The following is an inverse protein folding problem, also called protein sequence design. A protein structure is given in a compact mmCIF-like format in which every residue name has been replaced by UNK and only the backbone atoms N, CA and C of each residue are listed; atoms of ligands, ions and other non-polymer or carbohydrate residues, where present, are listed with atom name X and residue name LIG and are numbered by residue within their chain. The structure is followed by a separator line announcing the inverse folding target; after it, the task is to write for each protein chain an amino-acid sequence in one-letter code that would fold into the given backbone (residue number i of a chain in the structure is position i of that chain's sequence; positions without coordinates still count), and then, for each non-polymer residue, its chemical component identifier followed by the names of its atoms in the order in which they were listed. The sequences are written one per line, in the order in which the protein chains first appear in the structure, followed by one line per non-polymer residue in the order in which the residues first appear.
data_IF_170727657373
#
_entry.id   IF_170727657373
#
_cell.length_a   1.000
_cell.length_b   1.000
_cell.length_c   1.000
_cell.angle_alpha   90.00
_cell.angle_beta   90.00
_cell.angle_gamma   90.00
#
_symmetry.space_group_name_H-M   'P 1'
#
loop_
_entity.id
_entity.type
_entity.pdbx_description
1 polymer ?
#
# COMPACT_ATOMS: atom_id res chain seq x y z
N UNK A 1 6.27 28.02 -12.21
CA UNK A 1 6.38 27.28 -10.68
C UNK A 1 6.01 25.65 -11.21
N UNK A 2 6.75 24.72 -11.01
CA UNK A 2 5.80 23.82 -11.03
C UNK A 2 5.86 23.08 -9.53
N UNK A 3 4.69 22.77 -9.12
CA UNK A 3 4.30 21.76 -8.32
C UNK A 3 5.45 20.58 -7.82
N UNK A 4 6.11 21.16 -6.35
CA UNK A 4 6.95 20.55 -5.78
C UNK A 4 6.33 18.84 -6.15
N UNK A 5 6.63 17.92 -7.33
CA UNK A 5 6.70 16.52 -6.88
C UNK A 5 7.11 16.25 -6.03
N UNK A 6 6.85 15.57 -4.81
CA UNK A 6 6.90 14.65 -3.66
C UNK A 6 6.88 13.32 -4.11
N UNK A 7 7.97 12.50 -4.60
CA UNK A 7 8.37 11.76 -5.07
C UNK A 7 7.94 10.70 -3.82
N UNK A 8 7.19 9.90 -4.62
CA UNK A 8 6.58 8.93 -3.38
C UNK A 8 7.71 7.57 -2.54
N UNK A 9 7.43 8.11 -1.44
CA UNK A 9 8.52 6.82 -0.74
C UNK A 9 8.66 5.36 -0.73
N UNK A 10 9.36 4.97 -0.43
CA UNK A 10 9.18 3.24 -0.76
C UNK A 10 7.87 2.65 -0.27
N UNK A 11 7.72 3.49 1.40
CA UNK A 11 5.99 2.54 1.74
C UNK A 11 5.61 3.21 0.80
N UNK A 12 5.12 4.34 0.14
CA UNK A 12 3.73 4.70 -0.24
C UNK A 12 3.53 3.87 -1.82
N UNK A 13 4.44 3.52 -1.83
CA UNK A 13 4.61 2.23 -3.55
C UNK A 13 4.33 1.57 -2.90
N UNK A 14 4.79 0.80 -2.04
CA UNK A 14 4.49 -0.43 -1.41
C UNK A 14 3.06 -0.30 -0.86
N UNK A 15 2.58 0.82 -0.39
CA UNK A 15 1.19 0.70 -0.21
C UNK A 15 0.07 0.54 -1.44
N UNK A 16 0.47 1.87 -2.41
CA UNK A 16 -0.61 1.54 -3.69
C UNK A 16 -0.19 0.40 -4.57
N UNK A 17 0.71 -0.31 -4.00
CA UNK A 17 0.79 -1.78 -5.14
C UNK A 17 -0.38 -2.82 -3.90
N UNK A 18 -0.03 -2.73 -3.15
CA UNK A 18 -0.96 -3.55 -2.51
C UNK A 18 -2.23 -3.05 -2.53
N UNK A 19 -3.08 -1.90 -2.41
CA UNK A 19 -3.90 -1.40 -2.88
C UNK A 19 -4.44 -1.76 -3.87
N UNK A 20 -3.92 -1.31 -5.10
CA UNK A 20 -4.33 -1.52 -6.76
C UNK A 20 -4.48 -3.38 -6.32
N UNK A 21 -3.63 -4.07 -6.22
CA UNK A 21 -3.51 -5.22 -6.31
C UNK A 21 -5.53 -5.71 -5.27
N UNK A 22 -5.45 -5.08 -4.25
CA UNK A 22 -6.76 -5.42 -3.65
C UNK A 22 -8.04 -5.16 -4.27
N UNK A 23 -7.78 -3.89 -4.54
CA UNK A 23 -8.79 -3.17 -5.84
C UNK A 23 -9.08 -3.68 -6.85
N UNK A 24 -8.41 -4.65 -7.51
CA UNK A 24 -8.20 -5.40 -9.46
C UNK A 24 -8.69 -6.98 -8.92
N UNK A 25 -8.76 -7.43 -6.90
CA UNK A 25 -9.17 -9.19 -7.00
C UNK A 25 -10.45 -9.03 -5.80
N UNK A 26 -10.70 -7.54 -5.56
CA UNK A 26 -12.42 -7.79 -4.99
C UNK A 26 -12.79 -6.76 -5.40
N UNK A 27 -14.30 -6.61 -5.00
CA UNK A 27 -15.19 -5.61 -5.19
C UNK A 27 -15.04 -4.25 -3.65
N UNK A 28 -13.88 -4.32 -3.33
CA UNK A 28 -14.13 -3.07 -2.29
C UNK A 28 -13.58 -1.79 -2.58
N UNK A 29 -13.92 -0.78 -2.93
CA UNK A 29 -14.13 0.66 -2.89
C UNK A 29 -12.48 0.89 -2.43
N UNK A 30 -12.30 2.18 -3.37
CA UNK A 30 -11.09 2.62 -2.97
C UNK A 30 -10.40 3.17 -1.79
N UNK A 31 -11.05 3.76 -0.85
CA UNK A 31 -10.93 4.05 0.50
C UNK A 31 -10.81 2.58 1.46
N UNK A 32 -12.05 1.63 1.15
CA UNK A 32 -11.73 0.54 1.73
C UNK A 32 -10.70 -0.16 1.84
N UNK A 33 -10.16 0.00 0.23
CA UNK A 33 -8.85 -1.17 -0.41
C UNK A 33 -7.25 -0.15 0.46
N UNK A 34 -7.52 1.12 0.47
CA UNK A 34 -6.27 1.79 1.00
C UNK A 34 -6.40 1.68 2.30
N UNK A 35 -7.25 1.76 2.80
CA UNK A 35 -7.34 0.66 4.75
C UNK A 35 -6.56 0.13 5.07
N UNK A 36 -7.16 -0.92 4.43
CA UNK A 36 -6.91 -2.67 4.05
C UNK A 36 -5.38 -2.76 3.45
N UNK A 37 -5.41 -2.18 2.77
CA UNK A 37 -3.56 -2.08 2.11
C UNK A 37 -2.75 -1.76 3.62
N UNK A 38 -3.13 -0.80 4.17
CA UNK A 38 -2.60 -0.41 5.76
C UNK A 38 -2.20 -1.19 6.38
N UNK A 39 -3.20 -2.38 6.64
CA UNK A 39 -3.25 -3.30 7.65
C UNK A 39 -2.23 -4.28 7.23
N UNK A 40 -2.68 -4.87 6.37
CA UNK A 40 -1.75 -5.28 5.09
C UNK A 40 -0.48 -5.18 5.59
N UNK A 41 0.03 -4.00 4.57
CA UNK A 41 1.68 -3.69 5.22
C UNK A 41 1.87 -3.95 6.88
N UNK A 42 0.98 -3.10 7.88
CA UNK A 42 1.73 -3.49 9.06
C UNK A 42 1.63 -4.97 8.98
N UNK A 43 0.71 -5.73 8.98
CA UNK A 43 1.02 -7.23 9.23
C UNK A 43 2.44 -7.33 8.68
N UNK A 44 2.55 -7.48 7.73
CA UNK A 44 3.99 -7.73 6.25
C UNK A 44 5.02 -7.49 7.90
N UNK A 45 5.29 -6.05 7.81
CA UNK A 45 6.55 -5.88 8.23
C UNK A 45 6.41 -5.95 10.08
N UNK A 46 5.17 -6.75 10.75
CA UNK A 46 5.30 -7.17 11.60
C UNK A 46 5.72 -9.43 11.30
N UNK A 47 5.93 -9.43 10.22
CA UNK A 47 6.27 -10.91 9.65
C UNK A 47 8.26 -10.21 10.04
N UNK A 48 8.92 -10.78 10.69
CA UNK A 48 10.07 -10.61 10.26
C UNK A 48 11.15 -11.31 9.15
N UNK A 49 11.81 -10.55 8.81
CA UNK A 49 12.86 -10.65 7.53
C UNK A 49 13.37 -11.85 7.48
N UNK A 50 13.71 -12.66 8.70
CA UNK A 50 13.64 -14.06 8.27
C UNK A 50 13.09 -15.43 7.87
N UNK A 51 11.69 -14.78 7.23
CA UNK A 51 11.25 -15.74 6.92
C UNK A 51 10.63 -15.58 5.25
N UNK A 52 11.38 -14.65 4.93
CA UNK A 52 11.58 -14.33 3.41
C UNK A 52 12.43 -15.15 2.36
#
# INVERSE_FOLDING_TARGET
MIPGTTLPTPYENRLKLVQDTMTMYSVLDDDAAGKLAVHVLHALDSIPEKIR
#
